data_IF_868299156399
#
_entry.id   IF_868299156399
#
_cell.length_a   1.000
_cell.length_b   1.000
_cell.length_c   1.000
_cell.angle_alpha   90.00
_cell.angle_beta   90.00
_cell.angle_gamma   90.00
#
_symmetry.space_group_name_H-M   'P 1'
#
loop_
_entity.id
_entity.type
_entity.pdbx_description
1 polymer ?
#
# COMPACT_ATOMS: atom_id res chain seq x y z
N UNK A 1 -19.79 -9.91 13.89
CA UNK A 1 -18.29 -9.75 14.50
C UNK A 1 -17.92 -9.98 12.62
N UNK A 2 -17.47 -8.60 12.53
CA UNK A 2 -16.88 -8.55 10.91
C UNK A 2 -15.68 -8.75 11.29
N UNK A 3 -15.09 -10.10 11.32
CA UNK A 3 -14.09 -11.08 11.09
C UNK A 3 -13.47 -10.39 9.94
N UNK A 4 -12.56 -9.61 9.94
CA UNK A 4 -11.55 -10.06 8.48
C UNK A 4 -10.61 -10.89 8.80
N UNK A 5 -11.55 -11.87 8.74
CA UNK A 5 -10.80 -13.35 8.81
C UNK A 5 -9.85 -13.73 7.47
N UNK A 6 -9.30 -14.79 7.41
CA UNK A 6 -8.38 -15.59 6.88
C UNK A 6 -9.30 -15.69 4.81
N UNK A 7 -8.88 -15.39 4.24
CA UNK A 7 -9.59 -15.69 2.74
C UNK A 7 -10.36 -14.92 2.01
N UNK A 8 -10.71 -13.74 2.58
CA UNK A 8 -12.06 -13.10 1.87
C UNK A 8 -10.85 -11.63 1.32
N UNK A 9 -10.46 -11.50 0.22
CA UNK A 9 -10.42 -10.96 -1.19
C UNK A 9 -9.79 -9.72 -0.63
N UNK A 10 -8.47 -9.21 -1.63
CA UNK A 10 -7.44 -7.78 -1.66
C UNK A 10 -8.13 -6.77 -1.26
N UNK A 11 -9.11 -6.36 -1.93
CA UNK A 11 -9.91 -5.43 -1.97
C UNK A 11 -11.37 -4.87 -1.31
N UNK A 12 -12.11 -4.60 -0.48
CA UNK A 12 -13.20 -4.55 -0.25
C UNK A 12 -13.74 -3.06 -0.76
N UNK A 13 -14.85 -3.24 -1.28
CA UNK A 13 -15.24 -1.78 -2.40
C UNK A 13 -16.90 -1.86 -1.78
N UNK A 14 -17.68 -0.61 -0.74
CA UNK A 14 -18.74 -1.05 -1.24
C UNK A 14 -19.43 0.88 -1.69
N UNK A 15 -20.72 0.91 -2.21
CA UNK A 15 -21.48 1.60 -2.31
C UNK A 15 -22.81 1.36 -2.32
N UNK A 16 -23.34 2.49 -1.25
CA UNK A 16 -24.55 1.78 -0.84
C UNK A 16 -24.90 0.62 0.61
N UNK A 17 -25.12 0.77 1.26
CA UNK A 17 -25.72 0.03 2.45
C UNK A 17 -25.72 -1.60 2.04
N UNK A 18 -26.33 -1.55 0.72
CA UNK A 18 -26.40 -3.09 0.10
C UNK A 18 -25.79 -3.77 -0.84
N UNK A 19 -24.43 -3.17 -1.08
CA UNK A 19 -23.65 -3.39 -2.00
C UNK A 19 -22.15 -3.55 -1.59
N UNK A 20 -21.64 -4.63 -1.20
CA UNK A 20 -20.49 -4.95 -0.69
C UNK A 20 -19.55 -6.21 -1.77
N UNK A 21 -18.52 -5.31 -2.41
CA UNK A 21 -17.92 -5.87 -3.57
C UNK A 21 -16.39 -6.43 -2.83
N UNK A 22 -16.00 -7.38 -3.04
CA UNK A 22 -14.87 -7.93 -3.26
C UNK A 22 -13.82 -8.42 -4.10
N UNK A 23 -12.60 -7.96 -4.11
CA UNK A 23 -11.76 -8.23 -5.31
C UNK A 23 -10.68 -9.76 -4.87
N UNK A 24 -11.15 -10.18 -5.88
CA UNK A 24 -9.86 -11.72 -5.45
C UNK A 24 -9.59 -11.65 -7.08
N UNK A 25 -8.04 -12.03 -7.01
CA UNK A 25 -6.82 -12.66 -7.99
C UNK A 25 -7.44 -11.45 -9.52
N UNK A 26 -7.60 -10.05 -8.52
CA UNK A 26 -7.74 -9.23 -9.69
C UNK A 26 -9.14 -8.97 -10.51
N UNK A 27 -10.42 -9.88 -9.77
CA UNK A 27 -11.76 -9.80 -10.19
C UNK A 27 -12.57 -9.49 -9.62
N UNK A 28 -13.05 -8.42 -9.57
CA UNK A 28 -14.54 -7.87 -8.57
C UNK A 28 -15.46 -8.72 -8.47
N UNK A 29 -16.12 -8.47 -7.37
CA UNK A 29 -17.48 -9.60 -7.56
C UNK A 29 -18.15 -9.31 -6.23
N UNK A 30 -19.50 -9.01 -6.33
CA UNK A 30 -20.17 -8.91 -5.44
C UNK A 30 -20.74 -9.82 -4.27
N UNK A 31 -20.35 -9.60 -2.92
CA UNK A 31 -20.50 -10.62 -1.68
C UNK A 31 -21.93 -10.60 -1.16
N UNK A 32 -22.08 -12.07 -0.61
CA UNK A 32 -23.68 -11.90 0.08
C UNK A 32 -23.50 -11.06 1.37
N UNK A 33 -22.28 -10.49 1.20
CA UNK A 33 -22.36 -9.35 2.83
C UNK A 33 -23.55 -8.48 2.70
N UNK A 34 -23.95 -8.14 3.76
CA UNK A 34 -24.88 -6.47 3.52
C UNK A 34 -25.07 -5.98 4.92
N UNK A 35 -24.76 -4.89 5.21
CA UNK A 35 -24.64 -4.29 5.89
C UNK A 35 -26.28 -3.85 6.19
N UNK A 36 -26.91 -3.20 7.79
CA UNK A 36 -28.61 -3.39 7.78
C UNK A 36 -28.89 -1.43 7.30
N UNK A 37 -28.18 -1.01 7.88
CA UNK A 37 -27.95 0.28 7.35
C UNK A 37 -27.29 1.40 6.89
N UNK A 38 -26.65 2.36 6.77
CA UNK A 38 -25.79 3.37 6.86
C UNK A 38 -25.29 3.49 8.16
N UNK A 39 -25.96 3.82 9.02
CA UNK A 39 -25.66 4.08 10.19
C UNK A 39 -24.81 2.51 10.71
N UNK A 40 -25.02 1.83 10.22
CA UNK A 40 -23.96 0.28 10.73
C UNK A 40 -23.27 0.41 10.24
N UNK A 41 -23.09 0.89 8.80
CA UNK A 41 -21.93 1.04 8.69
C UNK A 41 -20.96 2.10 8.88
N UNK A 42 -21.60 3.57 9.59
CA UNK A 42 -20.63 4.04 9.95
C UNK A 42 -20.29 4.36 11.41
N UNK A 43 -21.09 2.72 12.27
CA UNK A 43 -20.06 2.72 13.63
C UNK A 43 -19.13 1.65 13.01
N UNK A 44 -19.20 0.70 11.90
CA UNK A 44 -18.49 -0.45 11.98
C UNK A 44 -17.11 0.82 11.15
N UNK A 45 -17.21 1.42 10.23
CA UNK A 45 -16.10 2.35 9.84
C UNK A 45 -15.11 3.13 11.59
N UNK A 46 -16.14 3.98 11.91
CA UNK A 46 -15.68 4.50 13.27
C UNK A 46 -14.89 3.54 14.21
N UNK A 47 -15.38 2.09 14.16
CA UNK A 47 -15.24 1.16 15.24
C UNK A 47 -13.06 0.87 14.73
N UNK A 48 -13.37 0.57 12.92
CA UNK A 48 -12.08 0.58 12.39
C UNK A 48 -11.39 1.25 12.85
N UNK A 49 -11.03 2.84 12.69
CA UNK A 49 -10.59 3.62 13.01
C UNK A 49 -10.29 4.38 14.26
N UNK A 50 -11.28 3.53 15.03
CA UNK A 50 -10.78 4.25 16.88
C UNK A 50 -9.24 3.84 17.22
N UNK A 51 -8.48 2.54 16.77
CA UNK A 51 -7.30 2.19 17.20
C UNK A 51 -6.49 2.72 16.11
N UNK A 52 -6.58 3.87 15.11
CA UNK A 52 -5.76 4.58 14.58
C UNK A 52 -5.95 6.02 15.01
N UNK A 53 -7.04 6.74 15.81
CA UNK A 53 -6.88 7.70 16.47
C UNK A 53 -7.17 8.90 15.27
N UNK A 54 -7.93 8.68 14.13
CA UNK A 54 -8.46 8.92 13.05
C UNK A 54 -10.04 9.96 13.21
N UNK A 55 -10.09 10.60 12.87
CA UNK A 55 -11.96 11.27 12.90
C UNK A 55 -12.06 11.04 11.48
N UNK A 56 -13.83 10.85 11.51
CA UNK A 56 -14.31 10.97 10.07
C UNK A 56 -15.78 11.46 10.76
N UNK A 57 -15.98 12.56 10.60
CA UNK A 57 -17.29 13.65 10.92
C UNK A 57 -17.69 14.27 9.51
N UNK A 58 -18.46 15.05 9.82
CA UNK A 58 -18.78 16.44 8.71
C UNK A 58 -18.58 17.48 8.64
N UNK A 59 -17.28 17.78 9.61
CA UNK A 59 -16.64 18.49 9.43
C UNK A 59 -14.70 18.02 8.65
N UNK A 60 -14.67 17.01 9.02
CA UNK A 60 -14.12 15.97 8.28
C UNK A 60 -14.94 14.91 7.39
N UNK A 61 -15.02 15.10 6.33
CA UNK A 61 -16.08 13.67 5.91
C UNK A 61 -14.98 12.69 5.18
N UNK A 62 -14.09 12.69 4.59
CA UNK A 62 -13.04 12.06 4.67
C UNK A 62 -11.98 11.21 5.10
N UNK A 63 -11.64 9.80 5.33
CA UNK A 63 -10.61 9.82 5.98
C UNK A 63 -9.64 8.44 5.02
N UNK A 64 -8.40 9.10 5.33
CA UNK A 64 -7.48 7.60 4.34
C UNK A 64 -6.17 7.56 5.66
N UNK A 65 -6.28 6.24 6.00
CA UNK A 65 -5.80 5.58 6.88
C UNK A 65 -5.08 4.44 7.23
N UNK A 66 -3.94 3.74 7.64
CA UNK A 66 -3.07 3.03 7.53
C UNK A 66 -3.63 1.84 9.02
N UNK A 67 -3.96 0.91 8.81
CA UNK A 67 -4.24 -0.61 10.37
C UNK A 67 -2.92 -0.71 10.26
N UNK A 68 -3.09 -0.59 11.92
CA UNK A 68 -1.66 -1.60 12.70
C UNK A 68 -0.98 -3.16 12.07
N UNK A 69 -2.13 -3.60 11.07
CA UNK A 69 -1.41 -4.70 10.10
C UNK A 69 -1.03 -4.44 8.50
N UNK A 70 -1.15 -3.08 8.45
CA UNK A 70 -0.46 -2.72 7.37
C UNK A 70 -1.88 -2.63 6.25
N UNK A 71 -2.86 -2.66 6.76
CA UNK A 71 -3.79 -2.38 6.04
C UNK A 71 -4.16 -1.30 5.19
N UNK A 72 -5.02 -0.63 4.39
CA UNK A 72 -5.24 0.70 3.50
C UNK A 72 -6.78 0.57 3.87
N UNK A 73 -7.72 1.59 4.76
CA UNK A 73 -8.71 1.65 4.85
C UNK A 73 -8.90 3.77 4.24
N UNK A 74 -9.93 3.57 2.90
CA UNK A 74 -10.50 4.75 2.91
C UNK A 74 -11.67 4.77 3.33
N UNK A 75 -12.42 5.81 3.98
CA UNK A 75 -13.44 6.09 4.03
C UNK A 75 -13.72 7.21 3.52
N UNK A 76 -15.30 7.92 3.22
CA UNK A 76 -15.94 8.73 3.10
C UNK A 76 -17.59 8.90 3.35
N UNK A 77 -17.78 9.72 4.30
CA UNK A 77 -19.38 9.92 4.20
C UNK A 77 -20.21 11.17 4.13
N UNK A 78 -21.70 11.39 3.88
CA UNK A 78 -22.11 12.17 3.88
C UNK A 78 -21.92 13.53 4.58
N UNK A 79 -21.93 14.90 4.21
CA UNK A 79 -23.01 15.53 3.03
C UNK A 79 -21.71 14.94 1.33
N UNK A 80 -20.32 14.92 1.43
CA UNK A 80 -19.81 14.50 -0.12
C UNK A 80 -19.70 13.02 -0.53
N UNK A 81 -20.29 12.52 0.30
CA UNK A 81 -21.13 10.67 -0.39
C UNK A 81 -22.13 10.60 -0.54
N UNK A 82 -23.00 11.17 -1.58
CA UNK A 82 -24.32 11.56 -2.07
C UNK A 82 -24.81 9.80 -1.93
N UNK A 83 -24.34 8.63 -2.00
CA UNK A 83 -25.03 7.95 -2.07
C UNK A 83 -24.74 7.09 -0.68
N UNK A 84 -24.69 7.46 0.30
CA UNK A 84 -24.16 7.21 1.57
C UNK A 84 -22.77 7.19 1.76
N UNK A 85 -22.39 6.21 3.39
CA UNK A 85 -21.27 6.39 3.91
C UNK A 85 -20.69 5.17 3.01
N UNK A 86 -19.55 5.31 2.38
CA UNK A 86 -18.41 4.16 1.22
C UNK A 86 -17.34 4.00 2.45
N UNK A 87 -16.79 2.72 1.93
CA UNK A 87 -15.43 1.81 2.97
C UNK A 87 -14.94 1.57 1.48
N UNK A 88 -13.28 1.66 1.42
CA UNK A 88 -12.57 1.15 0.72
C UNK A 88 -11.48 0.47 1.54
N UNK A 89 -11.37 -1.03 1.78
CA UNK A 89 -10.01 -1.60 2.57
C UNK A 89 -9.42 -2.53 1.71
N UNK A 90 -8.52 -2.12 1.55
CA UNK A 90 -7.49 -2.94 0.72
C UNK A 90 -5.99 -3.69 1.83
N UNK A 91 -6.28 -4.72 1.90
CA UNK A 91 -5.92 -5.45 2.72
C UNK A 91 -4.32 -5.61 2.51
N UNK A 92 -3.50 -5.37 3.38
CA UNK A 92 -1.65 -5.96 3.44
C UNK A 92 -2.12 -7.48 2.66
N UNK A 93 -1.01 -7.66 1.60
CA UNK A 93 -0.50 -9.15 1.64
C UNK A 93 0.46 -9.49 2.40
N UNK A 94 0.46 -10.46 3.02
CA UNK A 94 2.06 -10.95 3.43
C UNK A 94 2.77 -12.05 2.84
N UNK A 95 1.91 -12.48 1.94
CA UNK A 95 2.73 -13.45 0.62
C UNK A 95 3.49 -13.03 0.04
N UNK A 96 4.66 -13.02 0.21
CA UNK A 96 5.96 -12.53 -0.51
C UNK A 96 6.25 -13.62 -1.55
N UNK A 97 6.30 -13.28 -2.70
CA UNK A 97 6.54 -13.70 -4.10
C UNK A 97 7.84 -13.65 -4.03
N UNK A 98 8.93 -15.09 -4.21
CA UNK A 98 10.30 -15.40 -4.34
C UNK A 98 10.37 -15.60 -6.04
N UNK A 99 11.65 -15.39 -6.54
CA UNK A 99 12.21 -15.57 -7.69
C UNK A 99 11.55 -16.80 -8.34
N UNK A 100 11.30 -18.01 -7.58
CA UNK A 100 11.06 -18.99 -7.78
C UNK A 100 9.55 -19.28 -8.44
N UNK A 101 8.56 -18.76 -7.40
CA UNK A 101 7.45 -17.82 -7.95
C UNK A 101 7.21 -17.54 -9.41
N UNK A 102 7.55 -16.17 -9.74
CA UNK A 102 7.57 -15.64 -11.15
C UNK A 102 8.22 -16.21 -11.99
N UNK A 103 9.50 -17.46 -12.12
CA UNK A 103 9.49 -18.49 -12.58
C UNK A 103 8.72 -19.72 -13.14
N UNK A 104 7.89 -19.84 -11.96
CA UNK A 104 6.79 -20.84 -12.16
C UNK A 104 6.15 -20.04 -12.86
N UNK A 105 5.63 -18.64 -12.76
CA UNK A 105 4.55 -18.22 -13.21
C UNK A 105 4.83 -18.10 -14.71
N UNK A 106 5.93 -18.69 -15.49
CA UNK A 106 6.16 -17.55 -16.22
C UNK A 106 6.31 -16.15 -16.51
N UNK A 107 6.16 -15.15 -15.65
CA UNK A 107 6.38 -13.86 -15.28
C UNK A 107 7.79 -13.08 -15.50
N UNK A 108 8.52 -13.80 -15.15
CA UNK A 108 10.08 -13.68 -15.80
C UNK A 108 11.25 -15.34 -15.99
N UNK A 109 11.71 -15.34 -17.33
CA UNK A 109 12.52 -16.46 -17.77
C UNK A 109 13.88 -16.08 -16.76
N UNK A 110 14.59 -17.32 -17.21
CA UNK A 110 15.77 -17.60 -15.88
C UNK A 110 17.14 -16.40 -16.95
N UNK A 111 16.65 -16.00 -17.79
CA UNK A 111 18.05 -15.12 -18.25
C UNK A 111 17.82 -14.32 -17.87
N UNK A 112 16.28 -13.67 -18.23
CA UNK A 112 16.17 -12.14 -17.44
C UNK A 112 16.59 -12.21 -15.87
N UNK A 113 15.97 -12.98 -15.03
CA UNK A 113 16.25 -13.23 -13.91
C UNK A 113 17.97 -12.92 -13.90
N UNK A 114 18.96 -14.05 -14.08
CA UNK A 114 20.48 -13.55 -13.91
C UNK A 114 20.66 -12.27 -14.29
N UNK A 115 20.48 -11.79 -15.12
CA UNK A 115 20.64 -10.43 -15.87
C UNK A 115 20.10 -9.07 -14.91
N UNK A 116 19.31 -8.90 -14.10
CA UNK A 116 18.52 -8.67 -13.10
C UNK A 116 19.47 -8.62 -11.40
N UNK A 117 19.94 -10.57 -11.48
CA UNK A 117 20.49 -10.12 -9.58
C UNK A 117 21.80 -9.79 -10.70
N UNK A 118 22.62 -10.08 -11.35
CA UNK A 118 23.88 -9.17 -11.56
C UNK A 118 23.63 -7.41 -11.84
N UNK A 119 22.81 -7.02 -11.94
CA UNK A 119 22.42 -5.44 -12.28
C UNK A 119 21.98 -4.84 -10.62
N UNK A 120 21.63 -6.11 -9.93
CA UNK A 120 21.48 -5.47 -8.55
C UNK A 120 22.66 -5.73 -7.52
N UNK A 121 23.91 -6.70 -8.10
CA UNK A 121 24.99 -6.50 -7.31
C UNK A 121 25.85 -5.63 -7.82
N UNK A 122 26.04 -5.02 -8.93
CA UNK A 122 26.77 -4.09 -9.62
C UNK A 122 26.06 -2.52 -9.35
N UNK A 123 25.08 -2.55 -8.36
CA UNK A 123 24.25 -1.59 -8.10
C UNK A 123 23.84 -0.24 -9.07
N UNK A 124 23.61 -1.06 -9.85
CA UNK A 124 22.97 -0.71 -11.11
C UNK A 124 21.61 0.16 -10.88
N UNK A 125 20.94 1.54 -11.12
CA UNK A 125 19.83 2.26 -11.49
C UNK A 125 18.97 1.59 -11.97
N UNK A 126 18.11 1.09 -11.44
CA UNK A 126 16.99 0.56 -11.64
C UNK A 126 15.35 1.01 -11.92
N UNK A 127 14.61 1.49 -12.64
CA UNK A 127 13.81 1.98 -12.53
C UNK A 127 12.42 0.90 -13.03
N UNK A 128 11.57 0.71 -12.23
CA UNK A 128 10.33 0.13 -12.60
C UNK A 128 9.29 0.32 -12.70
N UNK A 129 8.64 0.17 -13.67
CA UNK A 129 7.40 1.10 -14.62
C UNK A 129 6.24 0.39 -15.04
N UNK A 130 4.84 0.89 -14.79
CA UNK A 130 4.16 0.02 -15.47
C UNK A 130 2.68 0.63 -14.47
N UNK A 131 1.67 0.33 -14.69
CA UNK A 131 0.09 0.45 -14.36
C UNK A 131 -0.28 0.27 -13.20
N UNK A 132 -1.50 0.37 -12.45
CA UNK A 132 -1.44 -0.15 -11.06
C UNK A 132 -2.25 -1.65 -11.07
N UNK A 133 -1.58 -2.46 -10.28
CA UNK A 133 -2.17 -4.04 -10.05
C UNK A 133 -0.34 -4.89 -11.10
N UNK A 134 -0.41 -4.10 -11.98
CA UNK A 134 1.01 -4.26 -12.55
C UNK A 134 2.31 -5.58 -11.74
N UNK A 135 2.57 -5.56 -10.67
CA UNK A 135 3.75 -6.12 -9.64
C UNK A 135 4.61 -5.37 -9.71
N UNK A 136 4.71 -4.14 -9.74
CA UNK A 136 5.56 -3.40 -9.71
C UNK A 136 6.68 -3.76 -8.27
N UNK A 137 5.76 -3.35 -7.58
CA UNK A 137 5.84 -3.57 -5.19
C UNK A 137 6.40 -4.96 -5.64
N UNK A 138 5.64 -6.34 -5.89
CA UNK A 138 6.23 -7.44 -6.06
C UNK A 138 7.44 -7.82 -6.89
N UNK A 139 7.99 -6.78 -7.90
CA UNK A 139 9.27 -6.63 -8.30
C UNK A 139 10.31 -6.58 -7.42
N UNK A 140 10.06 -5.58 -6.89
CA UNK A 140 11.15 -4.77 -6.04
C UNK A 140 11.41 -5.42 -5.13
N UNK A 141 9.94 -5.49 -4.17
CA UNK A 141 10.45 -7.00 -3.00
C UNK A 141 11.52 -8.10 -3.69
N UNK A 142 11.39 -8.64 -4.36
CA UNK A 142 12.08 -9.73 -4.96
C UNK A 142 13.19 -8.70 -5.54
N UNK A 143 13.55 -8.24 -6.05
CA UNK A 143 15.12 -7.87 -6.40
C UNK A 143 15.70 -7.30 -5.04
N UNK A 144 14.82 -6.73 -4.02
CA UNK A 144 15.76 -6.69 -2.74
C UNK A 144 16.05 -8.02 -1.86
N UNK A 145 15.44 -9.46 -2.29
CA UNK A 145 16.48 -10.69 -1.74
C UNK A 145 17.82 -10.80 -2.21
N UNK A 146 17.73 -9.81 -3.86
CA UNK A 146 19.32 -9.69 -4.15
C UNK A 146 20.60 -9.47 -3.75
N UNK A 147 19.85 -8.57 -2.61
CA UNK A 147 21.15 -7.22 -2.54
C UNK A 147 21.64 -7.96 -0.66
N UNK A 148 23.32 -7.93 -1.25
CA UNK A 148 24.21 -7.94 -0.27
C UNK A 148 23.30 -7.94 1.54
N UNK A 149 23.43 -9.06 2.07
CA UNK A 149 22.90 -8.87 3.51
C UNK A 149 23.61 -8.01 4.67
N UNK A 150 24.55 -7.28 4.00
CA UNK A 150 25.38 -6.40 4.58
C UNK A 150 25.23 -5.24 4.38
N UNK A 151 24.91 -4.46 3.33
CA UNK A 151 24.14 -3.41 2.45
C UNK A 151 22.82 -3.14 3.24
N UNK A 152 23.11 -1.77 3.81
CA UNK A 152 21.69 -1.05 4.39
C UNK A 152 20.83 -0.17 3.20
N UNK A 153 19.77 -0.59 3.30
CA UNK A 153 18.43 -0.22 2.31
C UNK A 153 17.69 0.68 3.39
N UNK A 154 17.55 1.86 2.53
CA UNK A 154 16.38 3.08 2.34
C UNK A 154 15.30 2.77 1.69
N UNK A 155 14.40 2.85 1.90
CA UNK A 155 12.86 2.87 1.52
C UNK A 155 12.14 4.34 1.62
N UNK A 156 11.67 5.06 0.48
CA UNK A 156 11.53 6.34 1.38
C UNK A 156 10.08 5.97 -0.20
N UNK A 157 8.85 6.08 0.53
CA UNK A 157 6.90 6.09 -0.12
C UNK A 157 6.54 6.86 0.45
N UNK A 158 5.77 6.69 -0.23
CA UNK A 158 3.89 7.78 -0.71
C UNK A 158 3.36 6.87 0.53
N UNK A 159 3.28 5.83 0.57
CA UNK A 159 2.36 4.72 1.43
C UNK A 159 3.81 3.48 1.44
N UNK A 160 4.14 3.38 3.15
CA UNK A 160 5.27 2.06 3.11
C UNK A 160 4.28 0.83 2.72
N UNK A 161 4.54 0.16 1.40
CA UNK A 161 4.04 -0.74 0.81
C UNK A 161 5.01 -1.94 0.55
N UNK A 162 6.39 -1.46 0.80
CA UNK A 162 7.50 -2.39 0.39
C UNK A 162 7.72 -3.02 1.98
N UNK A 163 7.91 -4.60 1.65
CA UNK A 163 7.96 -5.77 2.85
C UNK A 163 9.52 -6.17 2.26
N UNK A 164 10.79 -5.98 3.19
CA UNK A 164 11.79 -6.26 2.33
C UNK A 164 12.38 -6.77 3.37
N UNK A 165 12.84 -8.45 2.88
CA UNK A 165 13.11 -9.38 3.99
C UNK A 165 15.04 -8.93 3.58
N UNK A 166 15.17 -8.29 4.66
CA UNK A 166 16.68 -7.72 4.69
C UNK A 166 16.23 -7.06 6.40
N UNK A 167 17.70 -7.52 7.14
CA UNK A 167 18.00 -7.14 8.44
C UNK A 167 18.33 -5.43 8.66
N UNK A 168 18.80 -5.01 7.42
CA UNK A 168 19.03 -3.56 7.76
C UNK A 168 18.66 -3.05 6.68
N UNK A 169 17.35 -2.17 7.53
CA UNK A 169 16.45 -1.45 6.55
C UNK A 169 15.96 -0.61 7.13
N UNK A 170 15.93 1.15 6.45
CA UNK A 170 15.45 1.62 7.65
C UNK A 170 14.26 2.29 6.29
N UNK A 171 12.62 2.62 6.73
CA UNK A 171 11.66 2.56 6.15
C UNK A 171 11.49 4.12 6.54
N UNK A 172 10.80 4.85 5.62
CA UNK A 172 10.31 6.20 5.57
C UNK A 172 9.07 6.34 4.86
N UNK A 173 7.97 7.28 5.38
CA UNK A 173 6.93 7.44 4.56
C UNK A 173 6.84 8.77 4.41
N UNK A 174 6.41 9.42 3.43
CA UNK A 174 6.13 10.83 3.59
C UNK A 174 4.98 10.83 4.22
N UNK A 175 4.52 12.45 4.75
CA UNK A 175 3.46 12.62 5.51
C UNK A 175 2.81 13.62 4.93
N UNK A 176 1.70 13.89 4.39
CA UNK A 176 0.78 14.53 4.47
C UNK A 176 1.05 15.96 5.16
N UNK A 177 0.33 17.12 5.00
CA UNK A 177 0.03 18.18 5.89
C UNK A 177 -1.80 17.86 6.61
N UNK A 178 -1.45 18.49 7.70
CA UNK A 178 -2.06 18.66 8.70
C UNK A 178 -3.85 18.85 7.91
N UNK A 179 -4.79 18.86 8.81
CA UNK A 179 -5.99 19.92 8.30
C UNK A 179 -5.93 21.40 8.34
N UNK A 180 -4.66 22.10 9.32
CA UNK A 180 -4.17 23.41 8.98
C UNK A 180 -3.20 23.38 8.11
N UNK A 181 -3.06 22.82 7.12
CA UNK A 181 -1.81 22.67 5.88
C UNK A 181 -0.23 22.82 6.81
N UNK A 182 0.26 22.54 7.96
CA UNK A 182 0.95 21.78 8.51
C UNK A 182 1.76 20.90 8.40
N UNK A 183 2.77 20.73 8.87
CA UNK A 183 3.66 19.21 9.10
C UNK A 183 3.74 18.72 8.07
N UNK A 184 4.15 19.02 6.79
CA UNK A 184 4.13 18.03 5.13
C UNK A 184 5.56 17.41 5.13
N UNK A 185 5.65 16.29 4.81
CA UNK A 185 7.07 15.96 4.83
C UNK A 185 7.18 15.18 3.45
N UNK A 186 7.30 15.78 2.50
CA UNK A 186 7.92 15.35 1.02
C UNK A 186 8.84 14.42 0.86
N UNK A 187 8.72 13.74 0.20
CA UNK A 187 9.50 12.55 -0.57
C UNK A 187 11.25 13.25 -0.56
N UNK A 188 11.32 14.37 -1.33
CA UNK A 188 12.14 14.83 -1.62
C UNK A 188 13.10 15.27 -0.26
N UNK A 189 12.64 15.53 0.60
CA UNK A 189 13.20 16.30 2.13
C UNK A 189 13.58 14.27 2.94
N UNK A 190 12.67 13.42 2.79
CA UNK A 190 13.21 12.10 3.06
C UNK A 190 14.69 11.93 2.06
N UNK A 191 14.72 11.91 0.57
CA UNK A 191 15.48 11.52 -0.01
C UNK A 191 17.20 12.44 0.44
N UNK A 192 16.84 13.46 0.64
CA UNK A 192 18.42 14.37 1.53
C UNK A 192 18.38 14.01 2.35
N UNK A 193 17.91 13.49 3.72
CA UNK A 193 17.85 12.82 4.82
C UNK A 193 18.42 11.76 4.38
N UNK A 194 18.13 10.70 4.07
CA UNK A 194 18.56 9.13 3.54
C UNK A 194 20.49 9.51 2.90
N UNK A 195 20.60 10.63 2.12
CA UNK A 195 21.76 10.56 1.94
C UNK A 195 23.07 10.96 2.92
N UNK A 196 22.54 11.19 4.18
CA UNK A 196 23.44 11.01 5.47
C UNK A 196 23.13 9.81 6.24
N UNK A 197 22.62 9.24 5.85
CA UNK A 197 22.27 7.97 6.21
C UNK A 197 23.12 6.40 6.03
N UNK A 198 24.28 7.29 5.22
CA UNK A 198 25.59 5.85 4.92
C UNK A 198 24.74 5.08 3.80
N UNK A 199 23.24 5.32 3.59
CA UNK A 199 22.95 4.11 2.48
C UNK A 199 23.62 4.42 0.96
N UNK A 200 23.69 3.27 0.60
CA UNK A 200 24.36 2.95 -0.48
C UNK A 200 23.15 2.33 -1.75
N UNK A 201 21.75 1.79 -1.50
CA UNK A 201 20.47 1.69 -1.92
C UNK A 201 19.53 2.50 -1.33
N UNK A 202 18.48 3.16 -2.30
CA UNK A 202 17.49 3.42 -1.94
C UNK A 202 16.08 3.44 -2.78
N UNK A 203 14.79 3.19 -2.80
CA UNK A 203 13.44 3.29 -3.07
C UNK A 203 13.34 4.46 -3.16
N UNK A 204 12.19 4.91 -4.02
CA UNK A 204 12.04 6.30 -4.43
C UNK A 204 10.81 6.05 -5.25
N UNK A 205 9.13 6.80 -4.95
CA UNK A 205 8.31 6.95 -5.67
C UNK A 205 8.24 7.73 -6.72
N UNK A 206 7.68 7.01 -7.88
CA UNK A 206 7.68 7.68 -9.19
C UNK A 206 7.09 9.04 -8.84
N UNK A 207 7.20 9.94 -10.07
CA UNK A 207 6.75 11.43 -10.42
C UNK A 207 5.74 11.16 -10.30
N UNK A 208 5.16 10.19 -11.04
CA UNK A 208 3.25 10.21 -11.75
C UNK A 208 2.83 9.62 -10.35
N UNK A 209 3.30 9.14 -9.54
CA UNK A 209 2.70 9.36 -8.18
C UNK A 209 2.05 10.47 -7.16
N UNK A 210 2.67 11.61 -8.14
CA UNK A 210 2.55 12.67 -7.16
C UNK A 210 1.15 14.01 -8.08
N UNK A 211 0.87 13.31 -9.80
CA UNK A 211 -0.30 14.14 -10.38
C UNK A 211 -2.16 13.66 -9.86
N UNK A 212 -1.97 12.84 -8.79
CA UNK A 212 -3.35 12.77 -7.94
C UNK A 212 -3.62 12.91 -6.67
N UNK A 213 -2.95 14.20 -6.65
CA UNK A 213 -3.11 14.66 -5.16
C UNK A 213 -3.51 16.35 -5.65
#
# INVERSE_FOLDING_TARGET
>A
DFCLSRGLGDVYKRQGPHRVFVERGGVLQLSDLRFIDDQHVLRVIQRILAPVGRRLDESSPMVDARMPDGSRINAIIPPVALDGPCISVRKFRKDMLRSADLLASNSLDQAILSCLELMVRRRCNIMVSGGTGTGKTTLLNMLSQMIDPRERIVTIEDTAELELLHDHVVRLETRPPNAEGFGQVAARELVRNALRMRCLLYTSPSPRDRQKS
#
